data_IF_089262147211
#
_entry.id   IF_089262147211
#
_cell.length_a   1.000
_cell.length_b   1.000
_cell.length_c   1.000
_cell.angle_alpha   90.00
_cell.angle_beta   90.00
_cell.angle_gamma   90.00
#
_symmetry.space_group_name_H-M   'P 1'
#
loop_
_entity.id
_entity.type
_entity.pdbx_description
1 polymer ?
#
# COMPACT_ATOMS: atom_id res chain seq x y z
N UNK A 1 -17.99 -3.13 -37.58
CA UNK A 1 -17.84 -1.73 -38.64
C UNK A 1 -18.34 -0.81 -37.66
N UNK A 2 -17.43 0.04 -37.47
CA UNK A 2 -17.48 1.77 -37.75
C UNK A 2 -16.31 2.24 -36.85
N UNK A 3 -15.24 2.42 -37.58
CA UNK A 3 -13.77 2.90 -36.93
C UNK A 3 -14.49 4.71 -37.16
N UNK A 4 -14.12 5.35 -36.47
CA UNK A 4 -14.21 6.99 -35.45
C UNK A 4 -12.82 7.54 -35.77
N UNK A 5 -12.54 7.88 -36.72
CA UNK A 5 -10.49 8.47 -36.83
C UNK A 5 -11.27 10.38 -35.82
N UNK A 6 -10.37 9.93 -34.68
CA UNK A 6 -10.10 11.64 -34.43
C UNK A 6 -9.71 12.13 -34.77
N UNK A 7 -9.83 13.15 -35.87
CA UNK A 7 -8.48 14.40 -36.28
C UNK A 7 -8.98 15.19 -35.10
N UNK A 8 -7.14 15.35 -35.07
CA UNK A 8 -7.06 16.40 -34.58
C UNK A 8 -6.97 18.16 -35.28
N UNK A 9 -8.00 18.84 -35.23
CA UNK A 9 -7.54 20.05 -36.05
C UNK A 9 -6.91 21.09 -35.27
N UNK A 10 -6.15 21.16 -36.58
CA UNK A 10 -4.82 22.38 -35.97
C UNK A 10 -5.41 23.70 -36.08
N UNK A 11 -5.60 24.51 -35.33
CA UNK A 11 -6.05 25.97 -35.48
C UNK A 11 -4.74 26.78 -36.20
N UNK A 12 -4.85 26.97 -36.79
CA UNK A 12 -3.61 28.10 -37.44
C UNK A 12 -4.05 29.61 -36.81
N UNK A 13 -3.67 30.45 -36.46
CA UNK A 13 -3.89 31.53 -36.40
C UNK A 13 -3.08 32.12 -37.49
N UNK A 14 -3.80 33.44 -38.61
CA UNK A 14 -3.34 33.93 -39.54
C UNK A 14 -1.97 35.30 -38.62
N UNK A 15 -0.94 34.85 -39.06
CA UNK A 15 0.04 35.69 -39.08
C UNK A 15 0.37 36.74 -40.39
N UNK A 16 -0.54 37.86 -40.00
CA UNK A 16 -0.40 38.61 -41.57
C UNK A 16 1.51 39.25 -41.05
N UNK A 17 2.28 39.09 -42.34
CA UNK A 17 3.39 39.45 -42.20
C UNK A 17 3.35 39.95 -43.29
N UNK A 18 3.63 41.99 -43.58
CA UNK A 18 4.06 42.21 -44.70
C UNK A 18 5.86 42.64 -44.76
N UNK A 19 6.42 41.80 -45.86
CA UNK A 19 7.62 42.22 -46.22
C UNK A 19 8.09 41.06 -47.15
N UNK A 20 7.41 40.23 -47.73
CA UNK A 20 8.05 39.17 -48.69
C UNK A 20 8.27 39.30 -49.62
N UNK A 21 8.80 40.93 -50.45
CA UNK A 21 9.23 41.22 -52.29
C UNK A 21 10.09 41.15 -52.64
N UNK A 22 11.18 40.97 -52.06
CA UNK A 22 12.62 41.45 -51.98
C UNK A 22 13.47 39.70 -51.77
N UNK A 23 12.89 38.46 -51.37
CA UNK A 23 13.94 37.46 -51.71
C UNK A 23 13.75 36.74 -52.74
N UNK A 24 15.47 36.58 -53.27
CA UNK A 24 15.19 35.79 -54.60
C UNK A 24 14.83 34.37 -54.08
N UNK A 25 14.17 33.80 -55.08
CA UNK A 25 13.64 32.00 -55.33
C UNK A 25 14.76 31.45 -54.29
N UNK A 26 15.84 31.35 -54.91
CA UNK A 26 16.67 30.45 -54.18
C UNK A 26 16.83 30.42 -52.72
N UNK A 27 16.42 31.61 -52.28
CA UNK A 27 16.93 31.97 -50.80
C UNK A 27 15.31 31.19 -49.94
N UNK A 28 14.19 31.56 -50.67
CA UNK A 28 13.46 30.97 -49.88
C UNK A 28 13.67 29.21 -50.53
N UNK A 29 13.73 28.91 -51.20
CA UNK A 29 14.07 27.39 -50.72
C UNK A 29 15.03 27.09 -49.74
N UNK A 30 16.53 27.77 -49.86
CA UNK A 30 17.31 27.46 -48.98
C UNK A 30 16.58 27.68 -47.24
N UNK A 31 15.81 28.63 -47.09
CA UNK A 31 15.05 28.89 -45.84
C UNK A 31 13.97 27.79 -45.67
N UNK A 32 13.29 27.55 -46.63
CA UNK A 32 12.38 26.32 -46.46
C UNK A 32 12.90 24.83 -46.25
N UNK A 33 14.12 25.03 -47.25
CA UNK A 33 15.14 23.35 -46.52
C UNK A 33 15.46 23.50 -45.24
N UNK A 34 15.98 25.08 -44.62
CA UNK A 34 16.76 25.07 -43.50
C UNK A 34 15.21 25.05 -42.46
N UNK A 35 14.27 25.14 -42.62
CA UNK A 35 13.22 25.50 -41.60
C UNK A 35 12.61 23.52 -41.90
N UNK A 36 12.96 23.18 -42.97
CA UNK A 36 12.33 21.64 -42.91
C UNK A 36 13.41 20.79 -42.32
N UNK A 37 15.01 21.27 -42.22
CA UNK A 37 16.05 20.70 -41.83
C UNK A 37 15.81 20.82 -40.24
N UNK A 38 15.58 22.08 -39.93
CA UNK A 38 15.36 22.25 -38.18
C UNK A 38 14.02 21.50 -37.77
N UNK A 39 12.91 21.19 -38.56
CA UNK A 39 11.61 20.37 -38.07
C UNK A 39 12.63 18.95 -37.96
N UNK A 40 12.90 18.27 -38.75
CA UNK A 40 14.05 17.32 -38.41
C UNK A 40 14.42 17.21 -37.54
N UNK A 41 15.04 17.63 -36.51
CA UNK A 41 15.23 16.83 -34.98
C UNK A 41 14.55 15.77 -35.30
N UNK A 42 14.90 14.74 -35.05
CA UNK A 42 14.76 13.21 -34.93
C UNK A 42 13.73 13.41 -33.55
N UNK A 43 12.27 13.60 -33.70
CA UNK A 43 11.53 13.51 -32.27
C UNK A 43 11.60 12.05 -31.81
N UNK A 44 11.67 11.91 -31.28
CA UNK A 44 12.10 10.48 -30.31
C UNK A 44 10.59 10.09 -30.24
N UNK A 45 10.69 8.72 -30.43
CA UNK A 45 8.95 7.99 -30.30
C UNK A 45 8.18 8.47 -28.60
N UNK A 46 9.27 8.61 -27.91
CA UNK A 46 8.56 9.24 -27.12
C UNK A 46 8.76 10.48 -26.54
N UNK A 47 8.76 11.95 -27.32
CA UNK A 47 8.44 12.69 -27.38
C UNK A 47 6.80 13.21 -26.91
N UNK A 48 5.84 12.20 -26.89
CA UNK A 48 4.26 12.43 -26.35
C UNK A 48 4.34 11.73 -25.21
N UNK A 49 5.48 11.45 -24.37
CA UNK A 49 5.52 11.06 -22.71
C UNK A 49 5.90 12.44 -22.32
N UNK A 50 4.68 12.12 -21.22
CA UNK A 50 5.02 13.65 -20.02
C UNK A 50 5.14 13.26 -18.98
N UNK A 51 5.97 14.34 -18.25
CA UNK A 51 7.06 14.03 -17.40
C UNK A 51 5.80 14.07 -15.95
N UNK A 52 6.11 12.60 -15.25
CA UNK A 52 5.54 12.21 -14.17
C UNK A 52 5.75 13.29 -13.29
N UNK A 53 5.11 13.35 -12.26
CA UNK A 53 4.88 14.59 -11.03
C UNK A 53 5.86 13.85 -9.69
N UNK A 54 7.12 14.18 -9.52
CA UNK A 54 7.74 13.81 -8.59
C UNK A 54 6.73 12.90 -7.14
N UNK A 55 7.75 11.66 -6.98
CA UNK A 55 6.89 11.39 -5.77
C UNK A 55 7.68 11.79 -4.52
N UNK A 56 6.72 12.45 -3.74
CA UNK A 56 7.24 13.42 -2.32
C UNK A 56 8.38 13.06 -1.41
N UNK A 57 7.79 11.71 -1.28
CA UNK A 57 8.82 10.86 -0.04
C UNK A 57 10.18 10.60 -0.42
N UNK A 58 10.39 10.16 -2.08
CA UNK A 58 11.38 10.07 -2.90
C UNK A 58 12.39 11.13 -3.16
N UNK A 59 11.53 12.73 -2.75
CA UNK A 59 12.43 13.41 -3.22
C UNK A 59 12.79 14.08 -1.79
N UNK A 60 11.96 13.73 -0.64
CA UNK A 60 12.57 14.31 0.75
C UNK A 60 13.36 13.09 1.27
N UNK A 61 13.48 11.85 1.13
CA UNK A 61 14.69 11.12 1.06
C UNK A 61 16.20 11.50 0.24
N UNK A 62 16.03 11.89 -0.84
CA UNK A 62 17.02 12.68 -1.23
C UNK A 62 17.74 13.97 -0.84
N UNK A 63 16.74 14.49 -0.58
CA UNK A 63 17.13 16.09 0.42
C UNK A 63 17.77 15.42 1.79
N UNK A 64 16.96 14.49 2.20
CA UNK A 64 17.95 14.23 3.66
C UNK A 64 19.25 13.71 3.22
N UNK A 65 19.19 12.96 2.82
CA UNK A 65 20.70 12.17 2.13
C UNK A 65 22.00 13.58 2.01
N UNK A 66 21.26 14.48 1.20
CA UNK A 66 22.07 15.52 0.59
C UNK A 66 22.18 16.76 1.75
N UNK A 67 21.51 16.57 3.11
CA UNK A 67 21.66 17.21 4.40
C UNK A 67 22.80 16.79 5.05
N UNK A 68 23.82 17.83 4.85
CA UNK A 68 25.07 17.61 5.73
C UNK A 68 24.76 18.27 7.21
N UNK A 69 24.05 18.06 8.09
CA UNK A 69 23.62 18.20 9.27
C UNK A 69 23.51 17.33 10.02
N UNK A 70 24.70 17.74 11.46
CA UNK A 70 24.89 16.12 12.10
C UNK A 70 24.02 15.50 12.80
N UNK A 71 23.18 16.11 13.32
CA UNK A 71 21.85 15.81 14.14
C UNK A 71 20.75 15.51 13.48
N UNK A 72 20.52 15.24 12.21
CA UNK A 72 19.23 15.30 10.85
C UNK A 72 19.06 13.91 11.64
N UNK A 73 17.57 13.81 11.56
CA UNK A 73 16.25 12.32 11.46
C UNK A 73 15.37 11.86 10.67
N UNK A 74 16.17 10.98 10.07
CA UNK A 74 15.33 10.13 9.17
C UNK A 74 13.57 10.16 9.88
N UNK A 75 12.75 11.16 9.59
CA UNK A 75 11.25 10.44 9.55
C UNK A 75 10.71 10.12 8.60
N UNK A 76 11.05 10.48 7.32
CA UNK A 76 10.50 10.11 5.89
C UNK A 76 9.88 8.79 5.54
N UNK A 77 10.74 7.66 5.53
CA UNK A 77 10.56 6.89 5.24
C UNK A 77 9.63 5.76 6.58
N UNK A 78 8.61 4.82 6.09
CA UNK A 78 7.55 4.07 7.28
C UNK A 78 8.67 2.90 7.60
N UNK A 79 9.57 2.43 7.88
CA UNK A 79 10.37 1.69 8.68
C UNK A 79 11.01 1.46 9.88
N UNK A 80 11.49 0.59 10.42
CA UNK A 80 11.45 0.52 11.78
C UNK A 80 13.43 1.04 12.14
N UNK A 81 12.67 1.88 13.40
CA UNK A 81 14.81 2.20 13.51
C UNK A 81 15.15 2.32 14.79
N UNK A 82 16.45 1.37 15.58
CA UNK A 82 16.82 1.58 16.45
C UNK A 82 16.97 2.97 16.97
N UNK A 83 17.41 2.63 18.40
CA UNK A 83 17.93 4.30 19.40
C UNK A 83 18.83 4.92 18.33
N UNK A 84 20.09 3.87 17.57
CA UNK A 84 21.01 4.37 17.22
C UNK A 84 20.48 5.01 15.33
N UNK A 85 19.12 4.98 15.19
CA UNK A 85 18.50 5.19 14.19
C UNK A 85 18.66 4.19 12.94
N UNK A 86 19.08 3.33 13.24
CA UNK A 86 19.77 2.52 12.14
C UNK A 86 18.40 1.24 12.14
N UNK A 87 18.34 0.27 10.84
CA UNK A 87 17.77 -0.41 10.08
C UNK A 87 18.17 -1.87 11.38
N UNK A 88 16.58 -2.59 11.91
CA UNK A 88 16.79 -3.67 12.54
C UNK A 88 16.54 -4.76 12.09
N UNK A 89 17.53 -5.71 11.68
CA UNK A 89 17.49 -6.65 10.95
C UNK A 89 16.94 -7.91 12.77
N UNK A 90 15.84 -8.59 12.17
CA UNK A 90 15.30 -9.16 13.33
C UNK A 90 16.36 -10.63 14.08
N UNK A 91 16.67 -10.61 15.20
CA UNK A 91 17.47 -11.71 15.40
C UNK A 91 17.33 -13.35 14.83
N UNK A 92 16.15 -13.52 15.38
CA UNK A 92 14.93 -14.93 14.73
C UNK A 92 15.13 -14.75 13.12
N UNK A 93 15.39 -13.81 12.38
CA UNK A 93 15.50 -13.84 10.59
C UNK A 93 16.76 -14.25 10.68
N UNK A 94 18.09 -13.47 11.23
CA UNK A 94 18.98 -13.52 11.12
C UNK A 94 19.55 -15.32 11.27
N UNK A 95 18.79 -15.96 12.26
CA UNK A 95 19.07 -17.07 12.76
C UNK A 95 18.91 -17.89 11.49
N UNK A 96 17.52 -17.84 10.84
CA UNK A 96 16.54 -18.53 9.69
C UNK A 96 17.56 -18.45 8.60
N UNK A 97 18.04 -17.16 8.30
CA UNK A 97 19.32 -16.56 7.24
C UNK A 97 20.35 -17.70 7.21
N UNK A 98 20.82 -18.07 8.22
CA UNK A 98 22.12 -18.54 8.23
C UNK A 98 21.74 -20.11 8.29
N UNK A 99 20.64 -20.50 8.93
CA UNK A 99 20.21 -22.15 8.78
C UNK A 99 20.32 -22.46 7.11
N UNK A 100 19.34 -21.18 6.11
CA UNK A 100 19.08 -21.81 4.90
C UNK A 100 20.29 -21.61 4.33
N UNK A 101 21.31 -20.78 4.32
CA UNK A 101 22.76 -20.73 3.65
C UNK A 101 23.63 -22.23 4.22
N UNK A 102 23.49 -22.53 5.25
CA UNK A 102 24.10 -23.71 5.30
C UNK A 102 23.26 -25.07 4.97
N UNK A 103 21.99 -24.83 4.64
CA UNK A 103 21.12 -25.80 4.07
C UNK A 103 21.53 -26.06 2.36
N UNK A 104 21.83 -27.33 2.03
CA UNK A 104 22.48 -27.94 0.76
C UNK A 104 21.38 -28.25 0.14
N UNK A 105 20.19 -28.55 0.34
CA UNK A 105 19.37 -29.01 0.05
C UNK A 105 18.57 -28.48 -0.69
N UNK A 106 18.44 -27.08 -0.21
CA UNK A 106 18.42 -25.52 -0.80
C UNK A 106 18.25 -25.30 -2.22
N UNK A 107 17.94 -24.88 -2.70
CA UNK A 107 18.15 -24.10 -4.73
C UNK A 107 17.36 -23.08 -5.09
N UNK A 108 17.69 -22.95 -6.28
CA UNK A 108 17.02 -21.87 -6.91
C UNK A 108 16.16 -22.01 -7.96
N UNK A 109 15.29 -22.90 -7.52
CA UNK A 109 14.32 -23.16 -8.80
C UNK A 109 13.21 -22.31 -8.23
N UNK A 110 12.55 -22.12 -9.55
CA UNK A 110 11.21 -21.45 -9.49
C UNK A 110 10.00 -21.97 -8.83
N UNK A 111 9.42 -21.25 -7.89
CA UNK A 111 7.94 -21.24 -7.28
C UNK A 111 7.14 -21.35 -8.27
N UNK A 112 5.99 -22.11 -8.38
CA UNK A 112 4.77 -21.76 -8.65
C UNK A 112 3.91 -20.80 -8.76
N UNK A 113 3.30 -20.50 -9.67
CA UNK A 113 2.69 -19.01 -9.69
C UNK A 113 2.04 -18.48 -8.40
N UNK A 114 1.42 -19.26 -7.82
CA UNK A 114 0.64 -19.17 -6.62
C UNK A 114 1.65 -19.06 -5.25
N UNK A 115 3.26 -19.13 -5.27
CA UNK A 115 4.29 -18.92 -4.25
C UNK A 115 4.16 -20.71 -4.00
N UNK A 116 4.93 -20.30 -2.71
CA UNK A 116 5.19 -21.05 -1.30
C UNK A 116 4.09 -21.54 -0.86
N UNK A 117 3.48 -22.79 -0.52
CA UNK A 117 2.09 -23.48 -0.25
C UNK A 117 2.46 -23.15 1.40
N UNK A 118 3.42 -23.57 2.44
CA UNK A 118 3.61 -23.61 3.40
C UNK A 118 3.55 -21.74 4.03
N UNK A 119 4.54 -21.15 3.69
CA UNK A 119 4.22 -19.73 3.59
C UNK A 119 2.66 -19.11 3.42
N UNK A 120 1.71 -19.57 2.87
CA UNK A 120 0.61 -19.19 2.15
C UNK A 120 -0.81 -19.18 3.11
N UNK A 121 -0.22 -20.71 3.64
CA UNK A 121 -0.68 -21.55 4.70
C UNK A 121 -0.74 -20.54 6.03
N UNK A 122 0.77 -21.01 6.54
CA UNK A 122 0.80 -20.14 7.73
C UNK A 122 0.69 -18.85 7.89
N UNK A 123 0.69 -17.88 7.14
CA UNK A 123 0.27 -16.31 6.58
C UNK A 123 -1.60 -16.43 7.28
N UNK A 124 -2.16 -17.58 6.35
CA UNK A 124 -3.33 -17.50 6.89
C UNK A 124 -3.89 -17.69 7.96
N UNK A 125 -3.14 -18.84 8.66
CA UNK A 125 -3.64 -18.79 10.20
C UNK A 125 -2.82 -17.91 10.77
N UNK A 126 -2.09 -16.91 10.81
CA UNK A 126 -1.55 -15.87 11.72
C UNK A 126 -2.72 -15.06 11.35
N UNK A 127 -3.13 -14.86 10.33
CA UNK A 127 -4.04 -13.53 10.07
C UNK A 127 -5.95 -14.35 10.88
N UNK A 128 -5.79 -15.47 10.79
CA UNK A 128 -7.44 -15.61 11.10
C UNK A 128 -7.36 -16.66 12.26
N UNK A 129 -6.32 -16.95 12.36
CA UNK A 129 -6.26 -17.96 13.65
C UNK A 129 -6.62 -19.85 12.92
N UNK A 130 -5.89 -20.40 13.99
CA UNK A 130 -6.37 -22.03 13.48
C UNK A 130 -6.92 -22.49 13.53
N UNK A 131 -8.24 -22.18 14.18
CA UNK A 131 -9.63 -22.57 14.07
C UNK A 131 -10.61 -21.66 13.39
N UNK A 132 -10.60 -21.06 12.68
CA UNK A 132 -11.50 -20.14 12.13
C UNK A 132 -11.85 -21.32 10.62
N UNK A 133 -12.93 -21.45 10.92
CA UNK A 133 -14.11 -21.88 10.15
C UNK A 133 -13.67 -21.68 8.73
N UNK A 134 -13.64 -20.68 7.95
CA UNK A 134 -13.55 -20.69 6.98
C UNK A 134 -12.26 -21.09 6.01
N UNK A 135 -10.73 -21.38 7.29
CA UNK A 135 -9.70 -22.14 6.52
C UNK A 135 -10.09 -24.09 6.75
N UNK A 136 -11.24 -24.52 7.81
CA UNK A 136 -11.76 -25.47 7.92
C UNK A 136 -12.16 -26.22 6.77
N UNK A 137 -12.96 -25.38 6.36
CA UNK A 137 -14.35 -25.63 5.01
C UNK A 137 -13.48 -25.32 3.77
N UNK A 138 -11.87 -24.43 3.84
CA UNK A 138 -11.13 -24.66 2.45
C UNK A 138 -11.96 -23.48 1.46
N UNK A 139 -12.39 -22.74 2.48
CA UNK A 139 -12.72 -21.16 1.68
C UNK A 139 -11.86 -20.31 2.05
N UNK A 140 -10.81 -20.21 2.93
CA UNK A 140 -9.94 -19.05 2.78
C UNK A 140 -8.58 -19.68 2.07
N UNK A 141 -7.86 -18.81 0.88
CA UNK A 141 -7.09 -19.96 0.36
C UNK A 141 -5.81 -18.30 0.18
N UNK A 142 -4.44 -18.55 0.21
CA UNK A 142 -3.18 -17.40 0.49
C UNK A 142 -2.71 -17.78 -1.14
N UNK A 143 -1.97 -16.64 -1.81
CA UNK A 143 -1.47 -16.58 -2.61
C UNK A 143 -0.04 -15.57 -2.27
N UNK A 144 1.02 -15.80 -2.72
CA UNK A 144 2.16 -15.33 -2.12
C UNK A 144 2.60 -14.34 -3.66
N UNK A 145 2.63 -13.37 -2.86
CA UNK A 145 2.85 -12.09 -3.98
C UNK A 145 3.79 -11.05 -3.58
N UNK A 146 4.28 -10.31 -4.53
CA UNK A 146 5.40 -9.21 -4.12
C UNK A 146 4.97 -8.12 -3.04
N UNK A 147 4.93 -8.11 -1.76
CA UNK A 147 5.08 -7.40 -0.37
C UNK A 147 3.02 -6.95 -0.85
N UNK A 148 2.95 -6.12 0.46
CA UNK A 148 1.54 -6.15 -0.02
C UNK A 148 0.96 -4.80 -1.20
N UNK A 149 2.28 -4.23 -1.41
CA UNK A 149 1.26 -3.35 -3.03
C UNK A 149 1.19 -4.66 -4.05
N UNK A 150 2.10 -5.58 -4.30
CA UNK A 150 1.68 -6.85 -4.88
C UNK A 150 0.41 -7.85 -4.70
N UNK A 151 -0.06 -7.87 -3.50
CA UNK A 151 -1.36 -8.40 -2.85
C UNK A 151 -2.25 -7.44 -3.45
N UNK A 152 -2.33 -6.24 -2.99
CA UNK A 152 -3.11 -5.26 -3.95
C UNK A 152 -3.33 -4.91 -5.13
N UNK A 153 -2.28 -5.00 -5.68
CA UNK A 153 -2.43 -5.27 -7.23
C UNK A 153 -2.88 -5.99 -7.59
N UNK A 154 -2.34 -7.73 -7.35
CA UNK A 154 -3.07 -8.68 -7.48
C UNK A 154 -4.82 -8.82 -7.98
N UNK A 155 -5.10 -8.21 -5.96
CA UNK A 155 -6.14 -8.44 -5.94
C UNK A 155 -6.98 -7.49 -6.42
N UNK A 156 -6.60 -6.33 -6.61
CA UNK A 156 -7.09 -5.12 -7.80
C UNK A 156 -7.69 -5.24 -8.72
N UNK A 157 -6.55 -6.44 -9.59
CA UNK A 157 -6.48 -7.19 -11.09
C UNK A 157 -7.65 -7.87 -11.15
N UNK A 158 -7.90 -8.88 -10.21
CA UNK A 158 -8.95 -10.03 -10.17
C UNK A 158 -10.01 -9.19 -9.72
N UNK A 159 -10.39 -8.87 -9.31
CA UNK A 159 -11.70 -7.52 -8.39
C UNK A 159 -12.17 -6.73 -10.61
N UNK A 160 -10.78 -5.97 -10.44
CA UNK A 160 -11.27 -5.29 -11.64
C UNK A 160 -11.84 -5.85 -13.13
N UNK A 161 -10.56 -6.83 -13.45
CA UNK A 161 -10.81 -7.80 -14.21
C UNK A 161 -11.45 -8.88 -14.86
N UNK A 162 -11.95 -9.62 -13.88
CA UNK A 162 -12.72 -10.73 -13.60
C UNK A 162 -13.97 -11.00 -12.78
N UNK A 163 -13.60 -9.77 -12.05
CA UNK A 163 -15.41 -9.84 -11.54
C UNK A 163 -16.10 -8.57 -11.39
N UNK A 164 -15.66 -7.40 -12.00
CA UNK A 164 -16.50 -7.02 -12.96
C UNK A 164 -16.54 -5.50 -12.30
N UNK A 165 -16.00 -5.32 -11.08
CA UNK A 165 -15.97 -4.48 -10.22
C UNK A 165 -15.37 -2.89 -10.73
N UNK A 166 -16.13 -1.85 -10.60
CA UNK A 166 -15.77 -0.70 -11.60
C UNK A 166 -15.00 0.94 -10.74
N UNK A 167 -15.92 0.06 -9.59
CA UNK A 167 -15.49 1.36 -8.23
C UNK A 167 -15.17 1.06 -7.28
N UNK A 168 -14.49 1.82 -6.51
CA UNK A 168 -13.40 1.75 -5.33
C UNK A 168 -13.46 2.72 -4.25
N UNK A 169 -13.87 2.66 -3.28
CA UNK A 169 -13.45 3.76 -2.12
C UNK A 169 -12.61 3.66 -1.75
N UNK A 170 -11.99 4.57 -1.06
CA UNK A 170 -10.61 4.58 -0.26
C UNK A 170 -11.13 5.68 1.03
N UNK A 171 -10.05 5.70 1.90
CA UNK A 171 -10.09 6.24 2.98
C UNK A 171 -9.55 8.07 2.52
N UNK A 172 -9.87 9.04 3.27
CA UNK A 172 -9.21 10.31 3.08
C UNK A 172 -8.92 10.41 4.51
N UNK A 173 -7.78 10.79 4.39
CA UNK A 173 -6.79 10.65 3.51
C UNK A 173 -6.06 9.11 3.47
N UNK A 174 -5.49 8.65 2.68
CA UNK A 174 -4.95 6.87 2.47
C UNK A 174 -3.40 6.72 2.35
N UNK A 175 -2.64 5.86 2.29
CA UNK A 175 -1.84 5.72 1.31
C UNK A 175 -1.96 6.42 0.50
N UNK A 176 -0.85 7.27 -0.47
CA UNK A 176 -1.10 7.41 -2.18
C UNK A 176 -0.65 6.48 -3.14
N UNK A 177 -0.29 5.11 -2.51
CA UNK A 177 -0.27 4.07 -3.98
C UNK A 177 -1.46 3.34 -3.67
N UNK A 178 -2.70 3.47 -3.18
CA UNK A 178 -3.81 2.84 -2.96
C UNK A 178 -3.94 3.34 -4.44
N UNK A 179 -4.62 4.65 -4.57
CA UNK A 179 -5.25 4.88 -6.03
C UNK A 179 -4.44 4.61 -6.93
N UNK A 180 -3.09 4.70 -7.38
CA UNK A 180 -1.90 4.52 -8.34
C UNK A 180 -2.41 2.27 -8.65
N UNK A 181 -2.40 1.96 -7.72
CA UNK A 181 -2.49 0.36 -7.70
C UNK A 181 -3.75 0.29 -8.39
N UNK A 182 -5.28 0.67 -7.89
CA UNK A 182 -6.55 0.49 -8.49
C UNK A 182 -6.63 1.07 -9.79
N UNK A 183 -6.45 2.11 -10.01
CA UNK A 183 -6.22 3.20 -11.44
C UNK A 183 -5.33 2.46 -12.06
N UNK A 184 -4.60 1.74 -12.10
CA UNK A 184 -3.84 0.97 -13.22
C UNK A 184 -3.91 -0.28 -12.96
N UNK A 185 -5.05 -1.33 -12.28
CA UNK A 185 -5.66 -2.09 -12.64
C UNK A 185 -6.83 -2.16 -13.33
N UNK A 186 -7.46 -0.78 -13.48
CA UNK A 186 -8.18 -0.58 -14.73
C UNK A 186 -9.62 -0.10 -13.39
N UNK A 187 -9.94 0.49 -12.72
CA UNK A 187 -10.65 0.83 -11.93
C UNK A 187 -11.48 2.44 -12.29
N UNK A 188 -12.57 2.32 -12.90
CA UNK A 188 -13.02 3.52 -13.50
C UNK A 188 -13.28 4.89 -12.78
N UNK A 189 -13.88 4.39 -11.64
CA UNK A 189 -14.30 5.10 -10.57
C UNK A 189 -13.54 5.10 -9.02
N UNK A 190 -12.46 5.96 -8.69
CA UNK A 190 -11.72 5.99 -7.51
C UNK A 190 -12.54 7.02 -6.90
N UNK A 191 -13.48 6.42 -5.62
CA UNK A 191 -13.78 7.33 -4.68
C UNK A 191 -13.23 7.52 -3.26
N UNK A 192 -13.60 8.46 -2.30
CA UNK A 192 -13.19 8.79 -1.29
C UNK A 192 -14.52 8.18 -0.42
N UNK A 193 -14.38 7.97 1.25
CA UNK A 193 -14.80 8.12 2.02
C UNK A 193 -14.07 8.91 3.17
N UNK A 194 -14.95 9.48 3.99
CA UNK A 194 -14.33 10.55 5.20
C UNK A 194 -13.84 9.66 6.01
N UNK A 195 -12.58 10.16 6.58
CA UNK A 195 -11.55 9.21 7.92
C UNK A 195 -11.14 10.04 8.78
N UNK A 196 -10.84 11.22 8.58
CA UNK A 196 -9.98 12.17 9.65
C UNK A 196 -10.89 13.31 9.72
N UNK A 197 -11.22 13.67 11.03
CA UNK A 197 -11.66 15.17 11.52
C UNK A 197 -10.49 15.74 11.67
N UNK A 198 -10.08 16.49 10.71
CA UNK A 198 -8.98 17.73 10.93
C UNK A 198 -9.10 18.67 12.47
N UNK A 199 -10.16 19.02 12.90
CA UNK A 199 -10.49 20.02 13.85
C UNK A 199 -10.48 19.06 15.33
N UNK A 200 -10.89 18.06 15.50
CA UNK A 200 -10.98 17.24 16.65
C UNK A 200 -9.35 16.54 16.54
N UNK A 201 -8.82 16.34 15.65
CA UNK A 201 -8.25 15.20 15.25
C UNK A 201 -8.20 14.04 15.75
N UNK A 202 -9.49 13.08 15.14
CA UNK A 202 -10.06 11.79 15.38
C UNK A 202 -10.43 11.53 14.21
N UNK A 203 -10.69 10.00 14.58
CA UNK A 203 -12.02 9.58 13.39
C UNK A 203 -13.34 9.80 12.97
N UNK A 204 -13.38 10.36 11.58
CA UNK A 204 -14.57 11.20 11.39
C UNK A 204 -15.40 9.93 10.87
N UNK A 205 -16.02 8.98 12.09
CA UNK A 205 -17.36 8.06 12.38
C UNK A 205 -18.12 8.17 11.45
N UNK A 206 -18.71 9.26 11.69
CA UNK A 206 -19.80 9.72 11.18
C UNK A 206 -20.21 9.72 9.94
N UNK A 207 -18.88 10.69 9.32
CA UNK A 207 -18.85 10.92 7.91
C UNK A 207 -18.73 9.86 7.24
N UNK A 208 -17.51 8.79 8.10
CA UNK A 208 -17.72 7.60 6.87
C UNK A 208 -18.54 6.64 6.77
N UNK A 209 -19.32 6.18 7.68
CA UNK A 209 -21.02 5.72 7.78
C UNK A 209 -21.38 6.20 6.63
N UNK A 210 -21.94 7.49 6.66
CA UNK A 210 -22.62 8.43 5.59
C UNK A 210 -21.82 8.27 4.36
N UNK A 211 -21.15 8.27 3.88
CA UNK A 211 -20.28 8.29 2.90
C UNK A 211 -20.46 6.43 1.97
N UNK A 212 -20.11 5.55 3.01
CA UNK A 212 -20.24 4.17 3.24
C UNK A 212 -22.31 3.68 2.44
N UNK A 213 -22.87 4.29 3.07
CA UNK A 213 -24.43 4.05 2.84
C UNK A 213 -25.05 5.36 1.39
N UNK A 214 -24.03 6.06 1.48
CA UNK A 214 -24.47 6.60 -0.28
C UNK A 214 -23.83 5.49 -0.95
N UNK A 215 -22.89 5.04 -0.93
CA UNK A 215 -21.87 4.43 -2.17
C UNK A 215 -23.05 3.48 -2.87
N UNK A 216 -22.77 3.31 -4.26
CA UNK A 216 -22.94 1.97 -5.05
C UNK A 216 -23.20 0.78 -4.74
N UNK A 217 -24.02 -0.02 -4.69
CA UNK A 217 -23.40 -1.81 -4.75
C UNK A 217 -22.64 -2.20 -5.42
N UNK A 218 -21.95 -3.14 -5.26
CA UNK A 218 -20.66 -3.53 -5.76
C UNK A 218 -19.68 -2.62 -6.20
N UNK A 219 -19.70 -1.52 -5.26
CA UNK A 219 -18.20 -0.85 -4.52
C UNK A 219 -17.15 -1.72 -3.82
N UNK A 220 -15.61 -1.94 -4.21
CA UNK A 220 -15.01 -2.34 -3.33
C UNK A 220 -14.50 -0.84 -2.44
N UNK A 221 -14.88 -1.32 -1.51
CA UNK A 221 -14.16 -0.59 -0.06
C UNK A 221 -12.84 -0.91 0.62
N UNK A 222 -11.57 -0.51 0.65
CA UNK A 222 -10.26 -0.40 0.91
C UNK A 222 -10.27 -0.05 2.55
N UNK A 223 -10.09 -1.06 2.99
CA UNK A 223 -10.41 -0.81 4.48
C UNK A 223 -8.49 -1.31 5.33
N UNK A 224 -8.32 -0.29 5.79
CA UNK A 224 -6.69 -0.78 6.72
C UNK A 224 -7.68 -1.91 7.88
N UNK A 225 -6.34 -2.72 8.02
CA UNK A 225 -7.02 -3.77 8.93
C UNK A 225 -6.54 -2.86 10.82
N UNK A 226 -5.55 -2.77 10.72
CA UNK A 226 -4.66 -2.06 11.50
C UNK A 226 -3.91 -0.97 11.38
N UNK A 227 -3.80 0.24 12.30
CA UNK A 227 -2.41 0.98 11.98
C UNK A 227 -2.79 1.94 10.91
N UNK A 228 -3.79 2.58 10.55
CA UNK A 228 -3.95 3.17 9.42
C UNK A 228 -3.65 3.96 8.91
N UNK A 229 -2.83 3.98 7.99
CA UNK A 229 -2.06 5.51 7.19
C UNK A 229 -2.67 6.04 6.25
N UNK A 230 -2.14 7.57 6.78
CA UNK A 230 -1.33 7.93 7.57
C UNK A 230 -1.82 8.18 8.75
N UNK A 231 -3.17 7.84 9.28
CA UNK A 231 -3.54 8.82 10.33
C UNK A 231 -3.35 8.04 12.01
N UNK A 232 -2.89 6.93 11.96
CA UNK A 232 -2.71 5.70 13.24
C UNK A 232 -3.99 5.43 13.61
N UNK A 233 -4.97 6.40 13.50
CA UNK A 233 -6.57 5.91 13.85
C UNK A 233 -7.32 4.69 13.60
N UNK A 234 -7.59 4.39 14.51
CA UNK A 234 -8.22 3.10 14.08
C UNK A 234 -9.63 2.95 14.47
N UNK A 235 -10.68 2.17 13.82
CA UNK A 235 -12.40 2.17 14.63
C UNK A 235 -11.74 1.44 15.75
N UNK A 236 -12.52 1.39 16.54
CA UNK A 236 -12.81 0.42 18.32
C UNK A 236 -13.94 -0.61 17.41
N UNK A 237 -14.16 -1.62 18.64
CA UNK A 237 -14.91 -2.81 17.93
C UNK A 237 -16.33 -2.54 17.23
N UNK A 238 -16.43 -1.97 18.30
CA UNK A 238 -17.93 -1.40 17.85
C UNK A 238 -18.62 -0.54 17.05
N UNK A 239 -17.42 0.13 16.53
CA UNK A 239 -16.88 0.90 15.04
C UNK A 239 -17.27 -0.09 14.25
N UNK A 240 -15.97 -0.82 14.11
CA UNK A 240 -16.25 -2.30 13.02
C UNK A 240 -17.63 -2.82 12.78
N UNK A 241 -18.06 -3.13 14.05
CA UNK A 241 -19.12 -3.90 13.92
C UNK A 241 -20.13 -3.12 12.67
N UNK A 242 -20.38 -1.73 13.38
CA UNK A 242 -21.44 -0.88 12.29
C UNK A 242 -21.22 -0.74 11.03
N UNK A 243 -19.12 -0.60 11.07
CA UNK A 243 -18.96 -0.81 9.27
C UNK A 243 -19.35 -2.01 8.68
N UNK A 244 -19.59 -2.81 9.20
CA UNK A 244 -19.94 -4.30 8.70
C UNK A 244 -21.03 -4.35 8.62
N UNK A 245 -21.89 -3.73 9.43
CA UNK A 245 -23.32 -3.27 9.40
C UNK A 245 -24.02 -2.88 8.06
N UNK A 246 -23.31 -1.15 7.39
CA UNK A 246 -23.44 -1.33 5.97
C UNK A 246 -23.02 -1.57 4.77
N UNK A 247 -21.42 -2.08 5.45
CA UNK A 247 -21.08 -3.14 3.89
C UNK A 247 -22.10 -3.86 3.81
N UNK A 248 -22.61 -5.06 4.95
CA UNK A 248 -23.66 -5.48 4.58
C UNK A 248 -24.58 -5.13 3.84
N UNK A 249 -25.17 -4.37 4.04
CA UNK A 249 -26.55 -3.89 4.00
C UNK A 249 -26.63 -3.15 2.55
N UNK A 250 -25.69 -2.63 1.70
CA UNK A 250 -25.34 -2.00 0.86
C UNK A 250 -24.72 -2.54 -0.12
N UNK A 251 -24.40 -4.25 0.15
CA UNK A 251 -23.35 -5.19 -0.96
C UNK A 251 -22.41 -4.69 -1.13
N UNK A 252 -21.38 -4.08 -0.33
CA UNK A 252 -20.13 -3.67 -0.80
C UNK A 252 -19.05 -4.59 -1.02
N UNK A 253 -17.53 -4.68 -1.26
CA UNK A 253 -16.93 -5.68 -1.44
C UNK A 253 -16.14 -5.06 -0.36
N UNK A 254 -15.59 -5.78 0.70
CA UNK A 254 -14.65 -5.27 1.32
C UNK A 254 -12.89 -5.45 0.95
N UNK A 255 -12.43 -5.40 0.80
CA UNK A 255 -10.72 -5.36 0.72
C UNK A 255 -9.51 -4.80 1.90
N UNK A 256 -9.18 -5.42 2.75
CA UNK A 256 -8.65 -5.39 3.80
C UNK A 256 -6.91 -5.02 3.13
N UNK A 257 -5.96 -3.66 3.33
CA UNK A 257 -5.00 -3.42 3.62
C UNK A 257 -4.32 -3.85 4.89
N UNK A 258 -3.28 -5.08 5.39
CA UNK A 258 -3.06 -5.57 6.40
C UNK A 258 -1.51 -5.94 6.61
N UNK A 259 -0.45 -4.39 6.66
CA UNK A 259 0.24 -3.73 6.56
C UNK A 259 1.19 -4.05 7.96
N UNK A 260 0.71 -4.08 8.76
CA UNK A 260 0.56 -3.88 10.21
C UNK A 260 0.86 -4.92 11.07
N UNK A 261 -0.11 -5.82 11.19
CA UNK A 261 -0.55 -7.00 12.39
C UNK A 261 0.90 -7.55 13.05
N UNK A 262 0.75 -7.36 14.23
CA UNK A 262 1.70 -7.48 15.29
C UNK A 262 2.28 -6.30 15.76
N UNK A 263 2.20 -5.45 14.52
CA UNK A 263 3.71 -3.90 14.87
C UNK A 263 2.51 -2.93 15.21
N UNK A 264 1.21 -3.45 14.82
CA UNK A 264 0.36 -2.20 15.71
C UNK A 264 -0.10 -1.62 17.27
N UNK A 265 0.00 -2.86 17.84
CA UNK A 265 -0.07 -3.11 19.38
C UNK A 265 0.75 -3.79 19.67
N UNK A 266 1.58 -4.74 18.59
CA UNK A 266 1.95 -6.11 19.86
C UNK A 266 1.71 -7.25 19.94
N UNK A 267 0.45 -7.58 19.66
CA UNK A 267 -0.58 -8.27 19.68
C UNK A 267 -1.17 -8.65 18.55
N UNK A 268 -1.04 -9.98 17.70
CA UNK A 268 -1.42 -10.46 16.05
C UNK A 268 -2.95 -10.55 16.08
N UNK A 269 -3.75 -10.59 17.14
CA UNK A 269 -5.03 -10.80 17.60
C UNK A 269 -5.82 -10.37 17.33
N UNK A 270 -5.77 -8.89 18.43
CA UNK A 270 -6.02 -7.50 18.45
C UNK A 270 -5.79 -7.32 17.17
N UNK A 271 -4.76 -6.58 16.22
CA UNK A 271 -4.56 -6.36 14.91
C UNK A 271 -5.25 -6.92 14.21
N UNK A 272 -5.88 -8.46 14.18
CA UNK A 272 -6.35 -8.84 12.95
C UNK A 272 -8.13 -9.31 13.32
N UNK A 273 -8.47 -8.58 14.75
CA UNK A 273 -9.75 -8.42 14.61
C UNK A 273 -10.87 -8.16 13.82
N UNK A 274 -10.65 -7.26 13.01
CA UNK A 274 -11.40 -6.68 11.99
C UNK A 274 -11.79 -7.62 10.93
N UNK A 275 -10.52 -8.32 10.60
CA UNK A 275 -11.07 -9.21 9.57
C UNK A 275 -11.35 -10.39 9.92
N UNK A 276 -10.64 -10.99 11.14
CA UNK A 276 -11.42 -12.08 11.41
C UNK A 276 -13.29 -11.99 12.14
N UNK A 277 -13.79 -10.76 12.18
CA UNK A 277 -15.10 -10.65 12.52
C UNK A 277 -15.94 -10.20 11.59
N UNK A 278 -14.91 -9.70 10.20
CA UNK A 278 -15.42 -9.71 9.11
C UNK A 278 -16.14 -11.25 8.48
N UNK A 279 -14.95 -12.31 8.44
CA UNK A 279 -15.04 -13.50 8.02
C UNK A 279 -15.97 -13.98 9.23
N UNK A 280 -16.55 -14.31 10.18
CA UNK A 280 -16.79 -14.82 11.05
C UNK A 280 -18.30 -14.42 10.65
N UNK A 281 -18.70 -13.43 9.97
CA UNK A 281 -20.23 -12.85 9.65
C UNK A 281 -20.45 -13.33 8.42
N UNK A 282 -19.83 -14.16 7.78
CA UNK A 282 -20.06 -15.02 6.51
C UNK A 282 -19.70 -14.12 5.14
N UNK A 283 -18.46 -12.92 4.98
CA UNK A 283 -18.14 -12.32 4.36
C UNK A 283 -17.37 -12.74 2.96
N UNK A 284 -17.40 -12.33 1.96
CA UNK A 284 -16.20 -12.95 1.20
C UNK A 284 -15.69 -11.59 0.92
N UNK A 285 -14.22 -11.96 0.93
CA UNK A 285 -13.07 -10.49 0.91
C UNK A 285 -11.75 -10.52 0.61
N UNK A 286 -10.55 -9.81 0.47
CA UNK A 286 -9.78 -10.17 -0.04
C UNK A 286 -9.05 -8.82 1.29
N UNK A 287 -7.67 -9.26 1.55
CA UNK A 287 -7.07 -8.93 2.24
C UNK A 287 -5.49 -8.90 1.41
N UNK A 288 -4.91 -7.65 1.53
CA UNK A 288 -3.34 -7.92 1.20
C UNK A 288 -2.43 -7.92 2.25
N UNK A 289 -1.61 -9.09 2.86
CA UNK A 289 -1.25 -9.02 4.33
C UNK A 289 0.66 -8.83 3.50
N UNK A 290 1.48 -7.79 4.22
CA UNK A 290 2.67 -7.29 4.22
C UNK A 290 3.72 -8.20 5.12
N UNK A 291 4.45 -8.56 4.84
CA UNK A 291 5.54 -8.91 5.71
C UNK A 291 6.96 -7.93 6.13
N UNK A 292 6.82 -7.08 5.46
CA UNK A 292 8.05 -6.03 5.01
C UNK A 292 8.33 -5.13 6.59
N UNK A 293 6.88 -4.83 7.15
CA UNK A 293 6.82 -4.50 8.69
C UNK A 293 7.59 -5.04 9.74
N UNK A 294 6.61 -6.01 9.90
CA UNK A 294 6.44 -7.24 11.47
C UNK A 294 8.24 -8.59 11.07
N UNK A 295 8.18 -8.15 9.96
CA UNK A 295 9.61 -8.84 9.47
C UNK A 295 10.66 -7.77 9.61
N UNK A 296 10.81 -7.03 9.08
CA UNK A 296 11.83 -6.18 8.89
C UNK A 296 12.50 -6.87 7.42
N UNK A 297 11.89 -7.23 6.61
CA UNK A 297 11.92 -7.78 5.48
C UNK A 297 11.59 -6.72 4.19
N UNK A 298 11.93 -5.65 4.60
CA UNK A 298 11.18 -4.56 3.51
C UNK A 298 11.68 -4.47 2.08
N UNK A 299 12.63 -5.14 1.81
CA UNK A 299 13.72 -5.39 0.45
C UNK A 299 13.53 -6.60 -0.03
N UNK A 300 12.98 -7.46 0.68
CA UNK A 300 12.76 -8.78 0.22
C UNK A 300 11.16 -9.14 -0.52
N UNK A 301 10.70 -8.09 -0.36
CA UNK A 301 9.07 -7.92 -1.04
C UNK A 301 8.22 -9.32 -1.04
N UNK A 302 8.21 -9.62 0.72
CA UNK A 302 7.32 -11.00 0.59
C UNK A 302 6.18 -10.37 1.56
N UNK A 303 4.51 -11.29 0.72
CA UNK A 303 3.43 -10.45 0.79
C UNK A 303 2.62 -11.86 0.76
N UNK A 304 1.51 -11.67 1.20
CA UNK A 304 0.09 -12.89 0.92
C UNK A 304 -0.66 -12.15 0.66
N UNK A 305 -1.88 -12.79 -0.46
CA UNK A 305 -3.15 -12.20 -1.04
C UNK A 305 -4.31 -13.40 -0.46
N UNK A 306 -4.50 -13.04 0.87
CA UNK A 306 -5.64 -13.60 1.50
C UNK A 306 -7.53 -13.53 0.67
N UNK A 307 -7.70 -14.85 0.09
CA UNK A 307 -9.36 -14.46 -0.63
C UNK A 307 -10.18 -15.50 0.64
N UNK A 308 -10.83 -14.77 0.70
CA UNK A 308 -12.73 -15.59 1.27
C UNK A 308 -13.39 -15.81 0.30
N UNK A 309 -13.65 -16.64 0.01
CA UNK A 309 -14.73 -17.07 -1.43
C UNK A 309 -15.47 -18.53 -0.43
N UNK A 310 -16.81 -18.22 -0.89
CA UNK A 310 -17.50 -19.10 -0.28
C UNK A 310 -18.16 -20.09 -0.86
N UNK A 311 -17.97 -19.51 -2.29
CA UNK A 311 -18.22 -20.85 -3.27
C UNK A 311 -17.23 -21.70 -3.78
N UNK A 312 -16.62 -22.72 -3.60
CA UNK A 312 -15.71 -23.35 -3.70
C UNK A 312 -15.22 -23.67 -5.30
N UNK A 313 -16.13 -24.12 -6.11
CA UNK A 313 -16.31 -23.59 -7.27
C UNK A 313 -15.48 -22.87 -8.11
N UNK A 314 -16.22 -21.67 -7.95
CA UNK A 314 -15.69 -20.18 -7.96
C UNK A 314 -14.03 -20.36 -7.57
N UNK A 315 -13.81 -20.73 -6.33
CA UNK A 315 -12.73 -20.09 -6.05
C UNK A 315 -11.30 -21.15 -6.42
N UNK A 316 -11.89 -22.09 -7.17
CA UNK A 316 -11.06 -22.63 -8.07
C UNK A 316 -10.51 -22.16 -9.61
N UNK A 317 -12.03 -21.04 -9.72
CA UNK A 317 -11.76 -20.16 -11.11
C UNK A 317 -10.93 -19.33 -10.56
N UNK A 318 -11.01 -18.35 -9.84
CA UNK A 318 -10.39 -17.55 -9.13
C UNK A 318 -8.79 -17.82 -8.91
N UNK A 319 -8.47 -18.69 -8.35
CA UNK A 319 -7.42 -19.06 -8.67
C UNK A 319 -6.36 -19.30 -9.71
N UNK A 320 -7.38 -20.03 -10.64
CA UNK A 320 -7.05 -20.35 -12.35
C UNK A 320 -6.80 -18.88 -13.15
N UNK A 321 -7.14 -17.84 -12.60
CA UNK A 321 -7.48 -16.45 -13.34
C UNK A 321 -5.84 -15.81 -12.06
N UNK A 322 -6.00 -15.95 -11.42
CA UNK A 322 -4.82 -15.30 -10.49
C UNK A 322 -3.84 -15.93 -10.82
N UNK A 323 -3.42 -17.10 -11.35
CA UNK A 323 -2.23 -17.96 -11.55
C UNK A 323 -2.10 -17.18 -12.99
N UNK A 324 -3.01 -16.39 -14.13
CA UNK A 324 -2.35 -16.20 -15.03
C UNK A 324 -2.04 -14.62 -14.98
N UNK A 325 -2.54 -13.86 -13.74
CA UNK A 325 -2.52 -12.66 -13.17
C UNK A 325 -1.05 -12.54 -12.84
N UNK A 326 -0.19 -13.10 -12.25
CA UNK A 326 0.83 -13.40 -11.52
C UNK A 326 2.00 -13.62 -12.90
N UNK A 327 1.33 -14.92 -13.24
CA UNK A 327 1.77 -15.34 -14.83
C UNK A 327 2.26 -13.63 -16.05
N UNK A 328 1.62 -13.32 -16.29
CA UNK A 328 1.76 -11.83 -16.83
C UNK A 328 2.54 -10.86 -16.40
N UNK A 329 2.56 -10.69 -14.55
CA UNK A 329 2.80 -9.48 -13.67
C UNK A 329 4.75 -9.46 -13.90
N UNK A 330 4.93 -10.97 -13.12
CA UNK A 330 5.87 -10.80 -12.97
C UNK A 330 6.53 -12.74 -12.76
N UNK A 331 5.76 -13.08 -12.97
CA UNK A 331 5.84 -14.61 -13.78
C UNK A 331 5.91 -15.64 -12.40
N UNK A 332 6.70 -15.34 -11.86
CA UNK A 332 6.97 -16.32 -10.17
C UNK A 332 6.78 -15.19 -9.21
N UNK A 333 5.87 -15.71 -7.73
CA UNK A 333 7.06 -14.78 -6.62
C UNK A 333 8.76 -15.36 -6.14
N UNK A 334 9.26 -14.19 -5.60
CA UNK A 334 10.47 -14.78 -4.95
C UNK A 334 10.68 -15.44 -3.83
N UNK A 335 11.71 -16.61 -3.40
CA UNK A 335 11.23 -17.81 -2.55
C UNK A 335 12.25 -17.22 -1.32
N UNK A 336 13.37 -16.33 -1.07
CA UNK A 336 14.19 -16.44 -0.10
C UNK A 336 13.30 -15.59 1.02
N UNK A 337 12.95 -14.47 0.84
CA UNK A 337 11.71 -14.15 1.89
C UNK A 337 10.63 -15.23 2.15
N UNK A 338 9.94 -15.74 1.11
CA UNK A 338 9.12 -17.06 2.05
C UNK A 338 9.65 -18.02 2.38
N UNK A 339 10.48 -18.20 2.32
CA UNK A 339 10.94 -19.24 2.95
C UNK A 339 11.77 -18.67 4.62
N UNK A 340 12.11 -17.93 4.98
CA UNK A 340 12.26 -17.24 6.16
C UNK A 340 10.57 -17.14 6.62
N UNK A 341 9.98 -16.44 6.24
CA UNK A 341 8.78 -16.38 6.69
C UNK A 341 7.76 -17.63 7.16
N UNK A 342 8.07 -18.67 6.61
CA UNK A 342 7.75 -19.80 6.50
C UNK A 342 8.32 -20.87 7.44
N UNK A 343 9.61 -20.55 7.63
CA UNK A 343 10.46 -21.24 8.61
C UNK A 343 9.96 -20.61 9.97
N UNK A 344 10.06 -19.39 9.97
CA UNK A 344 9.22 -18.69 11.12
C UNK A 344 8.07 -18.96 11.99
N UNK A 345 7.07 -18.91 10.83
CA UNK A 345 5.60 -19.17 11.50
C UNK A 345 5.66 -20.78 11.90
N UNK A 346 6.26 -21.23 11.26
CA UNK A 346 5.73 -22.90 10.82
C UNK A 346 6.97 -23.44 12.53
N UNK A 347 7.85 -23.03 12.75
CA UNK A 347 8.73 -22.99 13.83
C UNK A 347 7.79 -22.78 15.09
N UNK A 348 7.78 -23.17 16.10
CA UNK A 348 6.98 -22.97 17.37
C UNK A 348 8.45 -22.61 17.81
N UNK A 349 9.53 -22.67 17.96
CA UNK A 349 10.17 -21.63 19.36
C UNK A 349 11.37 -20.01 18.51
N UNK A 350 10.67 -20.46 16.79
CA UNK A 350 11.09 -19.05 16.38
C UNK A 350 9.41 -18.52 16.26
N UNK A 351 8.82 -18.72 16.06
CA UNK A 351 7.33 -17.94 16.51
C UNK A 351 7.03 -17.48 17.59
N UNK A 352 7.55 -18.02 18.27
CA UNK A 352 7.57 -17.15 20.32
C UNK A 352 8.60 -16.14 20.30
N UNK A 353 10.21 -16.28 19.62
CA UNK A 353 10.95 -15.53 19.65
C UNK A 353 10.52 -14.18 18.60
N UNK A 354 10.21 -14.16 17.53
CA UNK A 354 9.66 -12.99 16.67
C UNK A 354 8.39 -12.70 17.32
N UNK A 355 7.84 -13.38 17.82
CA UNK A 355 6.44 -12.23 18.67
C UNK A 355 6.99 -11.21 19.67
N UNK A 356 8.00 -11.95 20.50
CA UNK A 356 9.02 -10.84 21.58
C UNK A 356 9.38 -9.76 21.01
N UNK A 357 10.37 -10.32 19.49
CA UNK A 357 10.34 -9.06 18.40
C UNK A 357 9.80 -7.68 17.95
N UNK A 358 8.52 -8.36 17.45
CA UNK A 358 7.24 -7.33 17.32
C UNK A 358 6.87 -7.02 18.84
N UNK A 359 6.96 -6.89 19.71
CA UNK A 359 6.74 -6.53 21.39
C UNK A 359 7.55 -5.64 20.90
N UNK A 360 8.79 -6.04 21.22
CA UNK A 360 9.94 -4.56 21.42
C UNK A 360 9.79 -3.81 20.48
N UNK A 361 9.35 -3.90 19.40
CA UNK A 361 9.28 -3.02 18.23
C UNK A 361 7.89 -1.51 18.70
N UNK A 362 6.99 -2.57 18.83
CA UNK A 362 5.58 -2.03 19.23
C UNK A 362 5.63 -1.25 20.37
N UNK A 363 6.14 -2.03 21.71
CA UNK A 363 6.33 -0.78 23.09
C UNK A 363 7.78 0.41 22.37
N UNK A 364 8.56 0.16 21.77
CA UNK A 364 8.98 1.00 21.24
C UNK A 364 8.66 2.57 20.78
N UNK A 365 8.31 2.13 19.70
CA UNK A 365 7.04 3.50 18.94
C UNK A 365 5.96 3.97 20.04
N UNK A 366 5.21 3.18 20.96
CA UNK A 366 4.56 3.71 21.96
C UNK A 366 5.04 4.56 22.62
N UNK A 367 6.55 4.12 23.58
CA UNK A 367 7.16 5.01 24.49
C UNK A 367 7.83 6.44 23.72
N UNK A 368 8.37 6.24 22.37
CA UNK A 368 8.72 7.01 21.74
C UNK A 368 7.15 8.38 21.35
N UNK A 369 6.09 7.70 21.18
CA UNK A 369 4.73 8.67 21.14
C UNK A 369 5.09 9.34 22.07
N UNK A 370 5.01 8.72 23.43
CA UNK A 370 4.76 9.07 24.71
C UNK A 370 5.81 10.47 24.84
N UNK A 371 6.93 10.02 24.71
CA UNK A 371 8.34 11.07 24.84
C UNK A 371 7.84 12.28 24.19
N UNK A 372 7.53 11.99 23.01
CA UNK A 372 7.14 13.15 22.49
C UNK A 372 5.99 14.09 22.53
N UNK A 373 4.92 13.36 23.38
CA UNK A 373 3.87 14.50 24.13
C UNK A 373 4.29 14.67 25.17
N UNK A 374 5.20 14.20 26.16
CA UNK A 374 5.72 14.71 27.08
C UNK A 374 6.31 16.08 27.15
N UNK A 375 7.26 15.54 25.74
CA UNK A 375 8.45 16.87 25.46
C UNK A 375 7.73 18.17 25.16
N UNK A 376 6.47 17.95 24.36
CA UNK A 376 5.71 19.11 23.40
C UNK A 376 5.18 19.68 24.74
N UNK A 377 4.69 19.12 26.10
CA UNK A 377 3.95 19.26 26.96
C UNK A 377 5.17 20.53 28.01
N UNK A 378 6.20 20.03 27.81
CA UNK A 378 7.32 20.36 29.12
C UNK A 378 8.12 22.01 28.45
N UNK A 379 7.69 21.85 26.66
CA UNK A 379 8.30 23.13 26.03
C UNK A 379 7.00 24.25 25.70
N UNK A 380 5.63 24.07 26.57
CA UNK A 380 4.64 24.73 26.48
C UNK A 380 3.91 24.82 25.01
N UNK A 381 4.45 24.22 24.52
CA UNK A 381 3.78 24.06 22.39
C UNK A 381 2.30 24.08 23.35
N UNK A 382 1.94 25.09 22.21
CA UNK A 382 -0.01 25.19 21.99
C UNK A 382 -0.63 23.99 21.45
N UNK A 383 -1.95 23.54 22.07
CA UNK A 383 -2.98 23.43 21.44
C UNK A 383 -2.67 21.65 22.52
N UNK A 384 -3.46 20.67 22.48
CA UNK A 384 -3.47 19.23 22.76
C UNK A 384 -3.03 18.18 21.85
N UNK A 385 -1.87 17.58 22.31
CA UNK A 385 -0.90 17.13 22.13
C UNK A 385 -1.30 15.52 22.11
N UNK A 386 -2.76 14.60 22.86
CA UNK A 386 -3.24 14.00 23.10
C UNK A 386 -3.48 12.74 22.21
N UNK A 387 -3.67 13.36 20.96
CA UNK A 387 -3.78 11.97 19.91
C UNK A 387 -2.73 11.27 19.45
N UNK A 388 -1.79 12.27 19.85
CA UNK A 388 -0.27 11.30 19.35
C UNK A 388 -0.66 10.37 20.29
N UNK A 389 -0.97 9.83 21.45
CA UNK A 389 -0.67 8.55 21.86
C UNK A 389 -1.63 8.18 22.02
N UNK A 390 -2.46 8.46 21.21
CA UNK A 390 -3.95 7.80 20.71
C UNK A 390 -3.95 7.23 19.73
N UNK A 391 -3.17 7.53 18.61
CA UNK A 391 -2.57 7.01 17.55
C UNK A 391 -1.78 5.43 17.79
N UNK A 392 -1.55 4.97 16.58
CA UNK A 392 -0.80 3.70 17.05
C UNK A 392 -0.04 2.74 15.35
N UNK A 393 0.82 2.05 15.16
CA UNK A 393 1.54 1.62 14.48
C UNK A 393 2.46 3.08 13.95
N UNK A 394 3.28 3.09 12.95
CA UNK A 394 4.64 3.34 12.54
C UNK A 394 4.51 5.26 12.12
N UNK A 395 3.11 5.63 11.90
CA UNK A 395 2.86 7.00 11.29
C UNK A 395 2.42 7.80 12.48
N UNK A 396 3.23 9.23 12.93
CA UNK A 396 2.22 10.16 13.83
C UNK A 396 1.89 11.33 12.63
N UNK A 397 0.13 11.02 13.22
CA UNK A 397 -0.62 11.61 12.06
C UNK A 397 -0.77 13.58 13.01
N UNK A 398 0.70 14.36 13.02
CA UNK A 398 0.70 15.29 14.16
C UNK A 398 -0.45 16.56 13.89
N UNK A 399 -0.65 16.99 12.48
CA UNK A 399 -1.61 17.91 12.49
C UNK A 399 -0.53 18.67 12.14
N UNK A 400 0.78 18.84 11.78
CA UNK A 400 1.62 20.41 12.03
C UNK A 400 1.44 20.62 10.17
N UNK A 401 1.26 22.05 10.05
CA UNK A 401 1.64 22.26 8.51
C UNK A 401 3.00 22.84 8.46
N UNK A 402 3.07 22.97 6.71
CA UNK A 402 4.18 23.50 6.58
C UNK A 402 5.33 24.76 6.73
N UNK A 403 4.13 25.92 7.18
CA UNK A 403 4.69 26.88 8.03
C UNK A 403 5.49 26.80 9.84
N UNK A 404 4.62 25.91 10.42
CA UNK A 404 4.55 25.32 11.46
C UNK A 404 6.21 24.25 11.54
N UNK A 405 6.34 23.34 10.36
CA UNK A 405 7.95 22.87 10.21
C UNK A 405 8.75 23.71 9.72
N UNK A 406 8.58 24.69 9.49
CA UNK A 406 9.47 25.32 8.72
C UNK A 406 9.92 26.31 9.82
N UNK A 407 9.01 26.65 10.91
CA UNK A 407 9.34 27.36 11.97
C UNK A 407 10.70 26.09 13.20
N UNK A 408 9.61 25.15 13.16
CA UNK A 408 10.79 24.29 14.32
C UNK A 408 12.02 24.31 13.97
N UNK A 409 12.59 24.61 12.11
CA UNK A 409 13.83 23.92 11.52
C UNK A 409 14.54 24.87 11.88
N UNK A 410 13.79 26.82 12.37
CA UNK A 410 14.99 27.46 12.76
C UNK A 410 15.09 27.85 14.30
N UNK A 411 14.65 27.29 14.92
CA UNK A 411 14.91 26.87 16.52
C UNK A 411 15.71 25.55 17.20
#
# INVERSE_FOLDING_TARGET
MHLTSSTCTFFLLPLKVPLLAAVPEKRLLYLVAALYSLRRKKMTRFSCVEAAPPVEIFALMRAYRADTFAQKVDLGVGAYRTEEAKPWVLPVVRKVEKEMAEDTSLNHEYLGQLGLDDFSKAAIHMLLGNENQAIKEGRAVGVQCLSGTGSLRVGADLLCKHAKFTTVYMSTPTWPNHALVFKHSGFQNLKHYRYWDAKNRRLDFDGMIEDLQNAPEDSVVVLHACAHNPTGIDPTEDQWKKIAEVIKAKKLFPFFDCAYQGFASGDLEKDSWAIRYFVSLGFELVCAQSFAKNFGLYNERIGNLLLVINDKAALTNVLAQITLLVRGNYSNPPNHGARIVSKVLNTPEYFEEWKGHIQTMANRIIAMRKALQDKLHELGTPGSWDHITKQIGMFSYTGLNRTAEVRQVLL
#
